data_IF_459968779118
#
_entry.id   IF_459968779118
#
_cell.length_a   1.000
_cell.length_b   1.000
_cell.length_c   1.000
_cell.angle_alpha   90.00
_cell.angle_beta   90.00
_cell.angle_gamma   90.00
#
_symmetry.space_group_name_H-M   'P 1'
#
loop_
_entity.id
_entity.type
_entity.pdbx_description
1 polymer ?
#
# COMPACT_ATOMS: atom_id res chain seq x y z
N UNK A 1 7.88 -14.16 11.59
CA UNK A 1 7.89 -13.26 11.48
C UNK A 1 7.42 -12.84 10.06
N UNK A 2 6.70 -11.89 9.74
CA UNK A 2 6.57 -11.42 8.57
C UNK A 2 7.41 -9.79 7.74
N UNK A 3 8.44 -10.24 7.06
CA UNK A 3 9.07 -9.08 6.45
C UNK A 3 9.01 -8.80 4.95
N UNK A 4 8.83 -7.43 4.45
CA UNK A 4 8.77 -6.98 3.23
C UNK A 4 9.81 -6.65 3.20
N UNK A 5 10.66 -6.64 2.25
CA UNK A 5 12.43 -6.05 1.72
C UNK A 5 11.77 -5.46 0.19
N UNK A 6 12.73 -4.32 -0.21
CA UNK A 6 12.99 -3.71 -1.51
C UNK A 6 13.71 -3.49 -1.58
N UNK A 7 14.20 -3.71 -2.60
CA UNK A 7 15.92 -3.68 -2.91
C UNK A 7 15.71 -2.56 -4.32
N UNK A 8 16.38 -1.78 -4.58
CA UNK A 8 16.60 -0.68 -5.81
C UNK A 8 17.66 -1.33 -6.95
N UNK A 9 17.30 -2.44 -7.46
CA UNK A 9 18.84 -3.40 -8.26
C UNK A 9 19.16 -2.59 -8.97
N UNK A 10 18.46 -1.34 -9.68
CA UNK A 10 18.56 -0.51 -11.18
C UNK A 10 17.29 -0.19 -12.03
N UNK A 11 16.09 0.33 -11.36
CA UNK A 11 15.19 0.07 -11.84
C UNK A 11 14.36 -1.18 -12.87
N UNK A 12 13.31 -1.91 -12.29
CA UNK A 12 12.86 -1.35 -11.02
C UNK A 12 12.81 -1.68 -9.93
N UNK A 13 12.27 -1.50 -8.52
CA UNK A 13 12.20 -2.40 -7.55
C UNK A 13 11.98 -3.83 -7.78
N UNK A 14 12.50 -4.16 -6.66
CA UNK A 14 12.17 -5.69 -6.23
C UNK A 14 11.90 -5.49 -5.16
N UNK A 15 11.12 -6.70 -5.12
CA UNK A 15 9.94 -6.56 -3.55
C UNK A 15 9.97 -8.06 -3.19
N UNK A 16 10.74 -8.54 -2.25
CA UNK A 16 10.36 -9.93 -1.44
C UNK A 16 9.66 -9.90 -0.06
N UNK A 17 9.10 -11.20 -0.14
CA UNK A 17 7.55 -11.26 0.59
C UNK A 17 7.96 -12.69 1.30
N UNK A 18 8.49 -12.05 2.87
CA UNK A 18 8.59 -13.35 3.27
C UNK A 18 7.92 -13.59 4.80
N UNK A 19 7.94 -14.94 5.19
CA UNK A 19 7.24 -15.54 6.21
C UNK A 19 5.48 -15.71 5.56
N UNK A 20 4.74 -16.05 6.46
CA UNK A 20 3.57 -16.49 7.02
C UNK A 20 2.56 -15.15 6.79
N UNK A 21 1.51 -15.18 5.97
CA UNK A 21 0.28 -14.63 6.36
C UNK A 21 -0.24 -14.15 7.62
N UNK A 22 -0.50 -12.38 7.98
CA UNK A 22 -0.75 -12.25 9.39
C UNK A 22 -2.51 -12.88 9.32
N UNK A 23 -3.04 -13.12 10.59
CA UNK A 23 -4.38 -13.54 10.49
C UNK A 23 -5.27 -12.94 9.51
N UNK A 24 -5.00 -11.78 9.76
CA UNK A 24 -6.04 -10.45 9.24
C UNK A 24 -5.96 -9.87 8.03
N UNK A 25 -4.75 -10.69 7.35
CA UNK A 25 -4.18 -10.56 5.34
C UNK A 25 -5.34 -11.26 5.11
N UNK A 26 -6.02 -11.06 3.92
CA UNK A 26 -6.73 -12.33 3.05
C UNK A 26 -5.92 -12.24 1.72
N UNK A 27 -5.20 -13.10 1.93
CA UNK A 27 -4.53 -13.55 0.67
C UNK A 27 -4.67 -13.81 -1.05
N UNK A 28 -6.19 -13.92 -1.33
CA UNK A 28 -6.67 -14.03 -2.44
C UNK A 28 -7.28 -13.08 -3.44
N UNK A 29 -6.95 -11.80 -2.26
CA UNK A 29 -6.44 -10.67 -2.75
C UNK A 29 -5.89 -10.17 -3.48
N UNK A 30 -4.55 -10.55 -2.85
CA UNK A 30 -3.37 -10.52 -3.43
C UNK A 30 -3.27 -10.62 -5.06
N UNK A 31 -3.98 -11.96 -5.32
CA UNK A 31 -4.50 -12.77 -6.72
C UNK A 31 -5.54 -11.72 -7.84
N UNK A 32 -6.21 -10.83 -7.09
CA UNK A 32 -6.84 -9.94 -8.17
C UNK A 32 -6.42 -9.58 -8.97
N UNK A 33 -7.02 -9.84 -10.38
CA UNK A 33 -6.05 -9.20 -11.79
C UNK A 33 -5.77 -7.94 -11.90
N UNK A 34 -6.75 -7.20 -11.07
CA UNK A 34 -7.12 -5.63 -11.37
C UNK A 34 -6.64 -5.09 -10.32
N UNK A 35 -5.29 -4.43 -10.29
CA UNK A 35 -4.16 -3.98 -8.90
C UNK A 35 -5.11 -2.94 -8.21
N UNK A 36 -6.15 -2.04 -8.67
CA UNK A 36 -7.19 -1.52 -7.02
C UNK A 36 -8.40 -2.16 -6.52
N UNK A 37 -8.03 -3.17 -6.88
CA UNK A 37 -9.41 -4.67 -6.57
C UNK A 37 -8.29 -5.29 -5.44
N UNK A 38 -6.98 -5.38 -5.45
CA UNK A 38 -5.86 -6.07 -4.11
C UNK A 38 -6.27 -5.60 -2.98
N UNK A 39 -6.80 -3.85 -2.84
CA UNK A 39 -6.53 -2.77 -1.60
C UNK A 39 -7.67 -1.98 -1.48
N UNK A 40 -8.74 -2.70 -1.24
CA UNK A 40 -10.23 -1.58 -1.46
C UNK A 40 -10.08 -0.41 -0.29
N UNK A 41 -10.68 0.58 -0.31
CA UNK A 41 -11.11 0.88 0.92
C UNK A 41 -12.02 0.41 2.24
N UNK A 42 -12.71 -0.46 1.80
CA UNK A 42 -13.10 -1.55 2.40
C UNK A 42 -12.25 -2.64 3.56
N UNK A 43 -11.31 -3.17 2.58
CA UNK A 43 -10.53 -4.21 2.92
C UNK A 43 -9.11 -3.26 3.75
N UNK A 44 -8.45 -2.30 3.54
CA UNK A 44 -7.86 -1.00 3.86
C UNK A 44 -8.24 -0.63 5.71
N UNK A 45 -9.53 -0.68 5.33
CA UNK A 45 -9.95 -0.42 6.80
C UNK A 45 -10.22 -1.49 7.96
N UNK A 46 -10.18 -2.57 7.11
CA UNK A 46 -10.29 -4.15 8.03
C UNK A 46 -8.73 -3.98 8.37
N UNK A 47 -7.91 -4.15 7.36
CA UNK A 47 -6.52 -4.27 7.82
C UNK A 47 -6.10 -2.79 9.29
N UNK A 48 -6.67 -1.98 8.78
CA UNK A 48 -6.06 -1.16 10.00
C UNK A 48 -6.43 -1.11 11.29
N UNK A 49 -8.11 -1.77 11.42
CA UNK A 49 -8.42 -1.92 12.76
C UNK A 49 -7.96 -3.35 13.12
N UNK A 50 -7.21 -4.31 12.45
CA UNK A 50 -7.03 -5.30 12.87
C UNK A 50 -5.23 -5.17 13.76
N UNK A 51 -5.28 -4.07 13.50
CA UNK A 51 -3.79 -3.05 14.35
C UNK A 51 -3.95 -1.97 15.07
N UNK A 52 -5.64 -1.85 15.31
CA UNK A 52 -6.19 -1.24 16.61
C UNK A 52 -6.21 0.49 15.91
N UNK A 53 -6.30 0.64 14.49
CA UNK A 53 -6.31 2.14 13.86
C UNK A 53 -7.68 2.33 13.51
N UNK A 54 -8.42 3.14 13.76
CA UNK A 54 -9.32 3.29 12.91
C UNK A 54 -9.56 4.21 12.22
N UNK A 55 -9.80 4.38 10.68
CA UNK A 55 -9.14 5.23 9.68
C UNK A 55 -9.95 6.15 9.34
N UNK A 56 -11.40 5.95 9.60
CA UNK A 56 -12.79 6.72 9.13
C UNK A 56 -12.89 7.33 10.22
N UNK A 57 -12.61 7.11 11.98
CA UNK A 57 -12.63 8.23 12.53
C UNK A 57 -12.00 9.29 13.20
N UNK A 58 -12.42 10.15 12.99
CA UNK A 58 -12.02 11.82 13.25
C UNK A 58 -11.61 11.65 14.98
N UNK A 59 -12.23 11.36 15.43
CA UNK A 59 -11.55 11.54 17.37
C UNK A 59 -10.10 10.12 17.35
N UNK A 60 -10.24 9.29 16.12
CA UNK A 60 -8.53 8.79 15.87
C UNK A 60 -7.67 9.41 15.61
N UNK A 61 -7.95 10.73 15.09
CA UNK A 61 -6.84 11.53 14.58
C UNK A 61 -6.47 12.33 16.08
N UNK A 62 -5.56 12.95 16.24
CA UNK A 62 -4.84 13.80 17.04
C UNK A 62 -5.16 15.08 16.68
N UNK A 63 -4.86 16.20 17.40
CA UNK A 63 -4.88 17.49 16.65
C UNK A 63 -3.90 17.65 15.86
N UNK A 64 -2.79 17.07 15.75
CA UNK A 64 -1.67 17.33 14.78
C UNK A 64 -1.84 16.87 13.51
N UNK A 65 -1.63 17.76 12.35
CA UNK A 65 -1.62 16.79 10.88
C UNK A 65 -0.61 17.32 10.19
N UNK A 66 0.18 16.86 9.23
CA UNK A 66 1.19 16.72 8.34
C UNK A 66 0.06 17.35 7.27
N UNK A 67 0.27 18.45 6.36
CA UNK A 67 0.28 18.44 4.57
C UNK A 67 1.27 17.94 3.74
N UNK A 68 1.26 17.35 3.30
CA UNK A 68 2.16 16.66 1.97
C UNK A 68 1.76 17.27 0.76
N UNK A 69 2.68 17.96 0.43
CA UNK A 69 2.92 18.37 -1.13
C UNK A 69 3.50 17.66 -2.06
N UNK A 70 2.87 16.64 -2.94
CA UNK A 70 3.80 16.35 -3.83
C UNK A 70 3.69 17.23 -5.25
N UNK A 71 5.14 18.12 -5.90
CA UNK A 71 5.22 18.31 -6.71
C UNK A 71 4.55 17.74 -8.11
N UNK A 72 3.74 18.39 -8.52
CA UNK A 72 3.64 17.22 -10.16
C UNK A 72 4.41 18.10 -10.98
N UNK A 73 5.23 17.23 -11.00
CA UNK A 73 6.49 17.91 -12.56
C UNK A 73 5.28 17.61 -13.70
N UNK A 74 5.46 18.80 -14.24
CA UNK A 74 4.45 19.12 -15.66
C UNK A 74 5.08 18.41 -16.94
N UNK A 75 6.17 18.00 -16.44
CA UNK A 75 6.78 16.99 -17.32
C UNK A 75 6.40 15.76 -17.24
N UNK A 76 5.21 15.41 -18.35
CA UNK A 76 4.88 14.06 -17.77
C UNK A 76 5.82 13.16 -18.64
N UNK A 77 6.33 12.07 -18.04
CA UNK A 77 7.33 10.98 -17.98
C UNK A 77 6.84 10.11 -16.55
N UNK A 78 5.93 9.09 -16.58
CA UNK A 78 6.50 8.32 -16.12
C UNK A 78 7.56 7.39 -16.45
N UNK A 79 8.40 7.51 -16.50
CA UNK A 79 9.90 6.40 -17.27
C UNK A 79 9.35 4.70 -16.80
N UNK A 80 8.51 4.13 -17.89
CA UNK A 80 8.65 2.40 -17.32
C UNK A 80 6.97 1.81 -17.73
N UNK A 81 6.05 2.51 -18.30
CA UNK A 81 4.92 1.41 -18.24
C UNK A 81 4.88 1.86 -19.76
N UNK A 82 5.47 0.50 -20.24
CA UNK A 82 5.67 -0.12 -21.44
C UNK A 82 4.31 -1.23 -21.50
N UNK A 83 3.05 -0.68 -21.68
CA UNK A 83 2.00 -1.79 -21.97
C UNK A 83 2.35 -2.58 -23.10
N UNK A 84 2.76 -3.78 -22.82
CA UNK A 84 2.66 -4.98 -24.00
C UNK A 84 1.54 -5.51 -23.47
#
# INVERSE_FOLDING_TARGET
MRQLTAEYVCNPWEFADEGAYLAFEDPAAYEAARIPDRLTAERLAAYCRAMGIDPFSVPYYGSRAVLLRRPVDVLGRVPGRSLR
#
